data_IF_732185150757
#
_entry.id   IF_732185150757
#
_cell.length_a   1.000
_cell.length_b   1.000
_cell.length_c   1.000
_cell.angle_alpha   90.00
_cell.angle_beta   90.00
_cell.angle_gamma   90.00
#
_symmetry.space_group_name_H-M   'P 1'
#
loop_
_entity.id
_entity.type
_entity.pdbx_description
1 polymer ?
#
# COMPACT_ATOMS: atom_id res chain seq x y z
N UNK A 1 20.48 -10.08 33.11
CA UNK A 1 20.56 -9.67 31.82
C UNK A 1 19.00 -10.29 31.77
N UNK A 2 18.87 -11.69 32.27
CA UNK A 2 17.76 -12.01 31.66
C UNK A 2 15.94 -11.84 32.26
N UNK A 3 16.38 -11.08 33.53
CA UNK A 3 15.18 -10.45 34.08
C UNK A 3 14.80 -9.12 33.63
N UNK A 4 15.91 -8.38 33.22
CA UNK A 4 15.70 -6.97 32.63
C UNK A 4 14.89 -7.09 31.08
N UNK A 5 15.40 -8.48 30.00
CA UNK A 5 14.76 -9.14 29.31
C UNK A 5 12.93 -9.13 29.41
N UNK A 6 12.49 -10.12 30.15
CA UNK A 6 11.40 -10.23 30.61
C UNK A 6 11.04 -8.51 30.96
N UNK A 7 11.40 -8.14 31.37
CA UNK A 7 10.71 -6.62 32.01
C UNK A 7 10.48 -5.61 30.57
N UNK A 8 11.28 -6.09 30.04
CA UNK A 8 11.36 -4.87 28.68
C UNK A 8 10.37 -5.78 27.73
N UNK A 9 10.11 -7.23 27.64
CA UNK A 9 9.09 -8.15 27.12
C UNK A 9 7.75 -7.23 27.32
N UNK A 10 7.45 -7.40 28.39
CA UNK A 10 5.80 -7.27 29.25
C UNK A 10 5.70 -5.60 28.83
N UNK A 11 7.13 -4.38 29.31
CA UNK A 11 6.94 -3.19 28.40
C UNK A 11 6.27 -2.88 27.71
N UNK A 12 6.96 -3.64 26.39
CA UNK A 12 6.21 -3.45 25.11
C UNK A 12 4.73 -3.62 25.31
N UNK A 13 4.75 -5.04 25.38
CA UNK A 13 3.04 -5.37 25.45
C UNK A 13 1.97 -4.10 25.98
N UNK A 14 2.85 -3.56 27.95
CA UNK A 14 1.60 -2.53 28.31
C UNK A 14 2.21 -1.34 27.90
N UNK A 15 2.30 -1.18 26.82
CA UNK A 15 2.93 0.23 26.58
C UNK A 15 1.24 1.34 26.30
N UNK A 16 0.97 0.87 25.83
CA UNK A 16 -1.19 1.60 25.58
C UNK A 16 -1.62 2.00 27.39
N UNK A 17 -1.03 0.76 28.24
CA UNK A 17 -1.11 1.31 29.68
C UNK A 17 -0.45 1.99 30.31
N UNK A 18 0.48 2.83 29.96
CA UNK A 18 1.90 3.63 30.51
C UNK A 18 1.80 4.89 29.80
N UNK A 19 1.66 4.99 28.11
CA UNK A 19 2.02 5.83 27.38
C UNK A 19 0.86 6.63 26.61
N UNK A 20 0.44 7.78 26.90
CA UNK A 20 -1.14 8.37 26.42
C UNK A 20 -0.88 8.36 24.91
N UNK A 21 -1.98 8.28 24.16
CA UNK A 21 -2.63 8.01 22.89
C UNK A 21 -1.53 6.73 22.67
N UNK A 22 -1.29 5.85 22.59
CA UNK A 22 -0.66 4.71 22.71
C UNK A 22 -2.21 3.89 22.69
N UNK A 23 -3.02 2.97 21.48
CA UNK A 23 -3.74 2.40 21.47
C UNK A 23 -3.17 0.88 21.61
N UNK A 24 -3.75 -0.05 21.79
CA UNK A 24 -3.58 -1.26 21.86
C UNK A 24 -3.03 -2.27 20.94
N UNK A 25 -1.84 -2.65 20.51
CA UNK A 25 -1.42 -3.25 19.35
C UNK A 25 -1.43 -4.60 19.35
N UNK A 26 -1.77 -5.58 18.65
CA UNK A 26 -1.47 -6.65 18.43
C UNK A 26 0.06 -7.50 18.39
N UNK A 27 1.01 -7.68 18.90
CA UNK A 27 2.16 -7.72 19.15
C UNK A 27 2.78 -9.09 18.66
N UNK A 28 3.45 -9.50 17.22
CA UNK A 28 3.15 -10.32 17.09
C UNK A 28 4.61 -10.64 16.74
N UNK A 29 5.99 -9.85 17.32
CA UNK A 29 7.33 -10.62 17.32
C UNK A 29 7.70 -9.73 18.47
N UNK A 30 8.66 -10.11 19.41
CA UNK A 30 10.00 -8.55 20.50
C UNK A 30 10.87 -9.77 20.64
N UNK A 31 11.79 -8.90 20.27
CA UNK A 31 13.29 -9.11 20.70
C UNK A 31 13.83 -8.55 21.48
N UNK A 32 14.20 -8.65 22.42
CA UNK A 32 15.52 -7.84 22.94
C UNK A 32 16.66 -8.25 23.22
N UNK A 33 18.30 -8.00 22.57
CA UNK A 33 19.24 -8.53 22.63
C UNK A 33 20.41 -6.75 23.38
N UNK A 34 21.41 -7.86 23.51
CA UNK A 34 22.21 -6.76 24.60
C UNK A 34 23.97 -7.67 23.90
N UNK A 35 25.04 -6.32 23.70
CA UNK A 35 26.01 -6.53 23.33
C UNK A 35 26.71 -5.75 24.60
N UNK A 36 27.93 -5.57 24.90
CA UNK A 36 28.70 -5.14 25.89
C UNK A 36 29.84 -4.67 24.99
N UNK A 37 30.13 -3.20 24.99
CA UNK A 37 30.86 -2.48 24.31
C UNK A 37 32.33 -1.49 25.53
N UNK A 38 33.18 -2.39 26.00
CA UNK A 38 33.88 -1.89 27.30
C UNK A 38 33.05 -1.14 28.17
N UNK A 39 32.96 0.02 28.47
CA UNK A 39 31.68 0.02 29.11
C UNK A 39 30.23 0.76 29.40
N UNK A 40 29.82 0.39 27.60
CA UNK A 40 28.77 0.27 27.47
C UNK A 40 27.79 -0.76 27.62
N UNK A 41 26.83 -0.73 27.60
CA UNK A 41 25.86 -1.67 27.15
C UNK A 41 24.96 -1.46 26.07
N UNK A 42 24.98 -1.95 24.98
CA UNK A 42 24.22 -1.06 23.78
C UNK A 42 22.44 -2.80 23.83
N UNK A 43 21.91 -2.25 24.39
CA UNK A 43 20.22 -2.93 24.30
C UNK A 43 19.84 -2.12 23.17
N UNK A 44 19.29 -3.64 21.99
CA UNK A 44 18.65 -3.76 21.13
C UNK A 44 17.21 -4.39 21.19
N UNK A 45 15.95 -3.45 21.01
CA UNK A 45 14.16 -4.08 20.71
C UNK A 45 14.07 -3.81 19.61
N UNK A 46 13.60 -5.12 19.00
CA UNK A 46 12.86 -4.78 17.72
C UNK A 46 11.32 -5.76 18.12
N UNK A 47 10.65 -4.90 17.39
CA UNK A 47 9.07 -5.64 17.60
C UNK A 47 8.70 -5.44 16.08
N UNK A 48 7.65 -6.15 15.77
CA UNK A 48 6.64 -6.59 14.60
C UNK A 48 5.13 -6.62 15.07
N UNK A 49 4.77 -5.85 13.90
CA UNK A 49 3.13 -5.77 14.17
C UNK A 49 2.48 -6.08 12.76
N UNK A 50 1.37 -6.48 12.67
CA UNK A 50 0.45 -6.42 11.68
C UNK A 50 -0.46 -5.46 11.56
N UNK A 51 -0.91 -4.05 11.43
CA UNK A 51 -1.82 -2.93 12.27
C UNK A 51 -2.05 -1.63 11.08
N UNK A 52 -2.57 -0.97 11.66
CA UNK A 52 -3.02 0.37 11.18
C UNK A 52 -2.10 1.65 11.18
N UNK A 53 -1.19 1.10 12.56
CA UNK A 53 0.06 2.04 12.85
C UNK A 53 0.98 1.13 13.34
N UNK A 54 2.20 1.98 13.32
CA UNK A 54 3.86 1.06 13.76
C UNK A 54 4.22 1.01 14.88
N UNK A 55 5.11 0.51 15.54
CA UNK A 55 5.36 -0.29 17.23
C UNK A 55 6.62 0.38 17.53
N UNK A 56 6.81 2.02 16.68
CA UNK A 56 8.03 2.69 17.19
C UNK A 56 8.02 2.54 18.91
N UNK A 57 6.87 3.25 19.54
CA UNK A 57 6.36 3.59 20.88
C UNK A 57 6.48 2.34 21.64
N UNK A 58 6.26 1.05 21.45
CA UNK A 58 6.51 -0.07 22.09
C UNK A 58 8.04 -0.50 22.18
N UNK A 59 8.48 -0.28 20.78
CA UNK A 59 9.82 -1.07 21.09
C UNK A 59 10.70 -0.06 21.69
N UNK A 60 10.36 1.42 21.81
CA UNK A 60 11.34 2.40 22.78
C UNK A 60 11.15 1.82 23.69
N UNK A 61 9.46 1.83 24.20
CA UNK A 61 9.80 1.86 26.27
C UNK A 61 9.63 0.40 26.42
N UNK A 62 9.61 -0.91 25.57
CA UNK A 62 10.79 -1.97 25.62
C UNK A 62 11.69 -1.82 26.24
N UNK A 63 12.59 -0.76 25.17
CA UNK A 63 13.88 -0.49 25.55
C UNK A 63 14.29 0.28 26.75
N UNK A 64 13.18 1.26 27.04
CA UNK A 64 13.31 2.42 28.68
C UNK A 64 13.23 1.15 29.92
N UNK A 65 12.17 0.30 29.59
CA UNK A 65 11.65 -0.67 30.72
C UNK A 65 13.45 -1.31 31.22
N UNK A 66 13.53 -2.31 29.75
CA UNK A 66 15.00 -3.03 29.71
C UNK A 66 15.94 -2.17 30.94
N UNK A 67 16.11 -1.17 29.54
CA UNK A 67 17.88 -0.42 30.63
C UNK A 67 17.13 0.07 32.04
N UNK A 68 16.23 0.40 32.20
CA UNK A 68 15.69 1.01 33.67
C UNK A 68 15.74 -0.18 34.67
N UNK A 69 15.77 -1.04 34.24
CA UNK A 69 16.07 -2.71 34.70
C UNK A 69 17.04 -3.21 35.20
N UNK A 70 18.22 -2.60 34.16
CA UNK A 70 19.16 -3.04 34.34
C UNK A 70 20.21 -2.23 35.11
N UNK A 71 19.73 -0.85 35.25
CA UNK A 71 20.43 0.51 35.79
C UNK A 71 19.97 -0.11 36.92
N UNK A 72 18.46 0.06 37.43
CA UNK A 72 18.33 -0.91 39.01
C UNK A 72 19.27 -1.93 39.24
N UNK A 73 19.64 -3.16 38.74
CA UNK A 73 20.53 -4.60 38.85
C UNK A 73 22.05 -3.97 39.17
N UNK A 74 22.32 -2.51 38.80
CA UNK A 74 23.86 -2.17 38.18
C UNK A 74 24.31 -1.40 39.52
N UNK A 75 23.00 -0.45 39.61
CA UNK A 75 23.16 0.84 41.03
C UNK A 75 24.09 0.26 41.86
N UNK A 76 23.69 -0.81 42.47
CA UNK A 76 24.85 -1.74 44.33
C UNK A 76 26.46 -1.48 43.54
N UNK A 77 26.74 -2.15 42.43
CA UNK A 77 28.35 -2.16 41.80
C UNK A 77 28.82 -0.96 41.30
N UNK A 78 27.82 -0.17 40.75
CA UNK A 78 28.91 1.00 40.30
C UNK A 78 27.26 2.30 40.44
N UNK A 79 27.96 3.52 41.19
CA UNK A 79 27.30 4.59 40.84
C UNK A 79 27.10 5.20 39.55
N UNK A 80 28.02 5.44 38.97
CA UNK A 80 28.18 6.31 37.72
C UNK A 80 27.27 5.63 36.29
N UNK A 81 26.63 4.44 36.77
CA UNK A 81 25.89 3.88 35.70
C UNK A 81 24.73 4.90 35.34
N UNK A 82 24.51 5.30 34.36
CA UNK A 82 23.68 5.62 33.22
C UNK A 82 22.74 5.52 32.30
N UNK A 83 21.88 6.16 31.46
CA UNK A 83 21.00 5.36 30.74
C UNK A 83 21.26 6.77 29.72
N UNK A 84 22.19 7.02 28.64
CA UNK A 84 22.62 7.55 27.84
C UNK A 84 21.77 8.25 26.83
N UNK A 85 20.95 7.06 25.93
CA UNK A 85 19.77 7.48 25.18
C UNK A 85 19.29 6.41 25.16
N UNK A 86 17.85 6.89 24.51
CA UNK A 86 16.90 5.51 23.93
C UNK A 86 16.47 6.54 22.32
N UNK A 87 16.12 5.83 21.70
CA UNK A 87 15.70 6.55 19.92
C UNK A 87 15.71 5.06 18.94
N UNK A 88 15.10 5.36 18.09
CA UNK A 88 14.50 4.62 17.28
C UNK A 88 15.42 4.27 16.13
N UNK A 89 16.18 2.98 15.93
CA UNK A 89 17.51 2.67 15.25
C UNK A 89 16.82 2.96 13.74
N UNK A 90 15.60 2.42 13.06
CA UNK A 90 15.25 1.60 11.82
C UNK A 90 13.72 1.38 12.26
N UNK A 91 12.71 1.70 10.98
CA UNK A 91 11.58 1.32 10.83
C UNK A 91 11.37 0.96 9.89
N UNK A 92 10.68 0.13 9.22
CA UNK A 92 10.18 -0.57 8.15
C UNK A 92 8.69 -0.98 8.44
N UNK A 93 7.97 -0.49 6.95
CA UNK A 93 6.66 -0.85 6.90
C UNK A 93 5.53 -0.12 7.01
N UNK A 94 4.40 0.35 6.74
CA UNK A 94 3.59 1.25 6.80
C UNK A 94 4.16 1.89 5.44
N UNK A 95 2.90 3.32 5.21
CA UNK A 95 2.22 3.54 3.56
C UNK A 95 3.62 4.96 3.31
N UNK A 96 4.15 5.24 4.10
CA UNK A 96 5.47 6.27 4.26
C UNK A 96 6.74 5.62 3.82
N UNK A 97 6.82 3.98 3.39
CA UNK A 97 8.50 3.37 2.93
C UNK A 97 7.97 3.18 1.60
N UNK A 98 6.49 3.09 1.39
CA UNK A 98 5.93 3.21 -0.39
C UNK A 98 6.59 4.52 -0.82
N UNK A 99 6.31 5.91 -0.48
CA UNK A 99 6.68 6.68 -0.92
C UNK A 99 7.60 6.85 -1.96
N UNK A 100 9.27 6.42 -1.39
CA UNK A 100 10.48 6.21 -1.92
C UNK A 100 10.30 5.07 -3.35
N UNK A 101 8.84 4.49 -3.86
CA UNK A 101 8.76 3.74 -4.79
C UNK A 101 8.86 4.95 -6.53
N UNK A 102 9.86 4.19 -7.43
CA UNK A 102 9.84 4.85 -8.48
C UNK A 102 9.76 4.00 -9.74
N UNK A 103 8.81 4.11 -10.60
CA UNK A 103 8.50 2.90 -11.46
C UNK A 103 9.14 3.50 -13.12
N UNK A 104 9.45 4.62 -13.65
CA UNK A 104 9.86 5.41 -14.59
C UNK A 104 9.83 4.58 -15.66
N UNK A 105 10.20 3.02 -15.72
CA UNK A 105 10.20 2.18 -16.98
C UNK A 105 8.92 1.72 -17.08
N UNK A 106 7.63 1.81 -16.45
CA UNK A 106 6.45 1.40 -16.92
C UNK A 106 5.79 2.76 -17.49
N UNK A 107 5.07 2.79 -18.59
CA UNK A 107 4.59 3.52 -19.23
C UNK A 107 2.97 2.92 -19.33
N UNK A 108 2.26 4.44 -18.79
CA UNK A 108 1.15 3.83 -18.55
C UNK A 108 -0.13 4.84 -19.85
N UNK A 109 -1.08 4.30 -19.73
CA UNK A 109 -2.85 4.61 -20.51
C UNK A 109 -3.79 4.92 -19.86
N UNK A 110 -4.34 6.01 -19.52
CA UNK A 110 -5.38 6.23 -18.67
C UNK A 110 -6.78 6.37 -19.45
N UNK A 111 -8.05 5.77 -19.48
CA UNK A 111 -9.25 5.82 -20.44
C UNK A 111 -9.89 6.04 -19.69
N UNK A 112 -10.74 7.56 -19.65
CA UNK A 112 -12.03 7.59 -18.94
C UNK A 112 -13.36 7.24 -20.06
N UNK A 113 -14.08 6.25 -19.51
CA UNK A 113 -15.43 5.77 -20.27
C UNK A 113 -16.18 6.66 -19.22
N UNK A 114 -17.19 7.73 -19.70
CA UNK A 114 -18.19 8.56 -19.32
C UNK A 114 -18.71 9.16 -20.85
N UNK A 115 -20.24 9.01 -21.28
CA UNK A 115 -20.97 9.27 -22.17
C UNK A 115 -21.34 11.34 -22.20
N UNK A 116 -21.08 11.60 -20.51
CA UNK A 116 -21.43 12.95 -20.46
C UNK A 116 -20.05 13.89 -20.41
N UNK A 117 -19.14 13.08 -19.88
CA UNK A 117 -17.46 13.88 -20.26
C UNK A 117 -17.13 13.46 -21.71
N UNK A 118 -17.63 12.90 -22.30
CA UNK A 118 -17.50 12.82 -23.78
C UNK A 118 -18.21 13.80 -25.08
N UNK A 119 -19.38 14.25 -24.18
CA UNK A 119 -20.35 15.32 -24.81
C UNK A 119 -20.19 16.46 -24.30
N UNK A 120 -19.11 16.61 -23.59
CA UNK A 120 -18.48 17.93 -22.95
C UNK A 120 -19.31 18.50 -21.52
N UNK A 121 -20.54 17.71 -21.23
CA UNK A 121 -21.42 17.87 -20.37
C UNK A 121 -20.75 17.95 -18.74
N UNK A 122 -19.74 17.31 -18.63
CA UNK A 122 -19.29 17.71 -17.47
C UNK A 122 -17.63 17.11 -17.39
N UNK A 123 -16.78 17.78 -16.65
CA UNK A 123 -15.01 17.91 -16.67
C UNK A 123 -14.97 16.56 -16.15
N UNK A 124 -14.30 15.46 -16.25
CA UNK A 124 -12.80 14.19 -15.74
C UNK A 124 -12.56 14.85 -14.68
N UNK A 125 -12.52 14.40 -13.61
CA UNK A 125 -11.58 14.54 -12.27
C UNK A 125 -11.48 13.21 -11.83
N UNK A 126 -11.59 12.40 -12.22
CA UNK A 126 -11.38 10.34 -12.07
C UNK A 126 -10.02 10.31 -12.90
N UNK A 127 -9.93 10.56 -14.44
CA UNK A 127 -8.77 10.54 -14.67
C UNK A 127 -7.72 10.73 -14.22
N UNK A 128 -7.23 12.20 -14.08
CA UNK A 128 -7.24 13.12 -13.69
C UNK A 128 -5.72 12.90 -12.46
N UNK A 129 -7.02 12.14 -11.65
CA UNK A 129 -6.83 11.76 -10.38
C UNK A 129 -6.03 10.77 -10.08
N UNK A 130 -6.08 9.74 -11.08
CA UNK A 130 -5.16 9.05 -11.66
C UNK A 130 -3.94 9.04 -11.80
N UNK A 131 -3.95 10.32 -13.23
CA UNK A 131 -2.45 10.43 -13.39
C UNK A 131 -1.61 11.08 -11.94
N UNK A 132 -2.20 11.95 -11.24
CA UNK A 132 -1.67 12.81 -10.28
C UNK A 132 -0.67 11.34 -9.30
N UNK A 133 -1.49 10.77 -9.16
CA UNK A 133 -1.05 9.38 -8.33
C UNK A 133 0.38 8.54 -8.76
N UNK A 134 -0.07 8.14 -10.39
CA UNK A 134 0.84 7.78 -11.14
C UNK A 134 2.17 8.32 -11.41
N UNK A 135 2.33 9.83 -11.52
CA UNK A 135 2.79 10.71 -11.45
C UNK A 135 4.11 10.56 -10.28
N UNK A 136 3.22 10.57 -8.98
CA UNK A 136 3.85 10.54 -7.96
C UNK A 136 4.43 9.22 -7.55
N UNK A 137 4.66 7.90 -8.52
CA UNK A 137 5.41 6.40 -8.47
C UNK A 137 6.26 6.85 -9.87
N UNK A 138 6.77 7.69 -10.21
CA UNK A 138 7.30 8.39 -11.71
C UNK A 138 7.06 8.02 -12.67
N UNK A 139 5.45 6.86 -13.20
CA UNK A 139 4.85 6.80 -13.92
C UNK A 139 4.59 7.44 -14.68
N UNK A 140 4.83 7.68 -15.95
CA UNK A 140 4.08 8.36 -17.17
C UNK A 140 3.23 7.78 -17.83
N UNK A 141 2.60 9.20 -17.92
CA UNK A 141 1.27 8.87 -18.94
C UNK A 141 1.14 9.30 -20.16
N UNK A 142 1.47 8.34 -21.16
CA UNK A 142 1.61 8.55 -22.61
C UNK A 142 0.26 8.53 -22.97
N UNK A 143 -0.83 8.12 -22.51
CA UNK A 143 -2.07 8.81 -23.52
C UNK A 143 -3.20 8.80 -21.91
N UNK A 144 -3.57 10.18 -22.53
CA UNK A 144 -5.32 10.02 -21.78
C UNK A 144 -6.17 10.62 -22.75
N UNK A 145 -7.23 9.62 -22.56
CA UNK A 145 -8.48 10.14 -23.77
C UNK A 145 -9.86 9.78 -23.07
N UNK A 146 -10.85 10.59 -23.01
CA UNK A 146 -12.50 10.50 -22.94
C UNK A 146 -12.58 10.05 -24.00
N UNK A 147 -13.49 8.57 -23.46
CA UNK A 147 -14.65 7.72 -24.54
C UNK A 147 -16.13 7.74 -24.12
N UNK A 148 -17.23 7.80 -25.03
CA UNK A 148 -18.12 7.15 -24.64
C UNK A 148 -18.30 5.67 -24.06
N UNK A 149 -19.20 5.50 -23.26
CA UNK A 149 -19.80 4.13 -23.04
C UNK A 149 -20.41 3.18 -23.65
N UNK A 150 -19.41 2.69 -24.69
CA UNK A 150 -20.10 2.08 -26.43
C UNK A 150 -19.06 1.04 -26.14
N UNK A 151 -19.56 -0.22 -26.15
CA UNK A 151 -18.59 -1.84 -25.88
C UNK A 151 -17.67 -1.53 -27.34
N UNK A 152 -18.28 -1.50 -28.29
CA UNK A 152 -16.90 -1.65 -29.25
C UNK A 152 -16.30 -0.10 -29.52
N UNK A 153 -16.02 1.22 -29.18
CA UNK A 153 -15.17 2.16 -28.56
C UNK A 153 -14.46 1.38 -27.85
N UNK A 154 -15.03 0.99 -26.06
CA UNK A 154 -14.07 0.88 -25.37
C UNK A 154 -13.23 -0.27 -25.53
N UNK A 155 -13.48 -1.20 -26.72
CA UNK A 155 -12.89 -2.28 -27.22
C UNK A 155 -11.92 -2.54 -28.19
N UNK A 156 -12.33 -1.26 -28.89
CA UNK A 156 -11.47 -0.89 -29.68
C UNK A 156 -10.14 0.28 -29.60
N UNK A 157 -10.43 0.87 -28.25
CA UNK A 157 -9.37 1.75 -27.61
C UNK A 157 -8.45 0.56 -26.65
N UNK A 158 -8.88 -0.47 -26.31
CA UNK A 158 -8.10 -1.37 -25.05
C UNK A 158 -7.24 -2.28 -26.48
N UNK A 159 -7.75 -2.76 -27.62
CA UNK A 159 -6.86 -3.36 -28.58
C UNK A 159 -5.87 -2.49 -28.74
N UNK A 160 -6.12 -0.75 -28.91
CA UNK A 160 -5.26 0.13 -29.15
C UNK A 160 -3.80 0.38 -28.21
N UNK A 161 -4.60 0.22 -26.95
CA UNK A 161 -3.67 0.59 -25.81
C UNK A 161 -2.87 -0.67 -25.60
N UNK A 162 -3.42 -1.49 -25.34
CA UNK A 162 -3.08 -3.51 -25.50
C UNK A 162 -1.28 -3.28 -25.75
N UNK A 163 -0.48 -2.59 -26.06
CA UNK A 163 0.66 -2.63 -27.23
C UNK A 163 1.96 -2.47 -26.25
N UNK A 164 3.08 -2.96 -27.07
CA UNK A 164 4.45 -3.08 -26.14
C UNK A 164 4.78 -1.45 -25.76
N UNK A 165 4.07 -0.68 -25.81
CA UNK A 165 4.37 0.65 -25.57
C UNK A 165 3.61 1.40 -24.32
N UNK A 166 2.38 0.42 -23.56
CA UNK A 166 2.02 0.68 -21.93
C UNK A 166 2.03 -0.50 -21.63
N UNK A 167 3.20 -0.17 -20.70
CA UNK A 167 2.76 -1.59 -19.38
C UNK A 167 1.45 -1.44 -18.78
N UNK A 168 1.18 -0.23 -18.68
CA UNK A 168 -0.66 -0.27 -17.39
C UNK A 168 -1.26 0.14 -18.44
N UNK A 169 -2.53 0.04 -18.43
CA UNK A 169 -3.88 0.60 -18.82
C UNK A 169 -5.00 0.76 -18.21
N UNK A 170 -5.21 1.86 -17.46
CA UNK A 170 -6.26 1.99 -16.51
C UNK A 170 -7.45 2.80 -17.22
N UNK A 171 -8.48 1.65 -17.18
CA UNK A 171 -10.31 2.56 -17.75
C UNK A 171 -10.83 2.74 -16.01
N UNK A 172 -11.69 3.95 -16.35
CA UNK A 172 -11.99 4.27 -15.47
C UNK A 172 -13.62 4.47 -15.61
N UNK A 173 -14.60 4.18 -15.30
CA UNK A 173 -16.01 4.31 -15.42
C UNK A 173 -16.84 2.98 -16.50
N UNK A 174 -17.88 2.78 -16.59
CA UNK A 174 -18.75 1.70 -16.99
C UNK A 174 -18.23 0.78 -15.95
N UNK A 175 -18.28 0.53 -14.95
CA UNK A 175 -17.96 -0.96 -14.06
C UNK A 175 -19.60 -0.82 -13.51
N UNK A 176 -20.28 0.10 -13.27
CA UNK A 176 -21.29 -0.46 -12.36
C UNK A 176 -22.31 -1.51 -12.86
N UNK A 177 -23.66 -1.30 -12.21
CA UNK A 177 -25.13 -2.44 -13.08
C UNK A 177 -25.41 -1.30 -14.17
N UNK A 178 -25.48 -0.32 -14.37
CA UNK A 178 -26.99 0.42 -15.42
C UNK A 178 -26.43 -0.08 -16.43
N UNK A 179 -27.60 -0.07 -17.39
CA UNK A 179 -27.62 -0.61 -18.79
C UNK A 179 -26.17 -0.18 -19.86
N UNK A 180 -25.47 0.71 -19.50
CA UNK A 180 -24.11 1.63 -20.21
C UNK A 180 -23.17 1.23 -19.33
N UNK A 181 -23.16 0.48 -18.35
CA UNK A 181 -21.69 -0.01 -17.76
C UNK A 181 -21.71 -1.15 -18.34
N UNK A 182 -20.64 -0.99 -19.61
CA UNK A 182 -20.16 -1.87 -20.44
C UNK A 182 -18.21 -2.40 -20.89
N UNK A 183 -18.04 -1.53 -19.54
CA UNK A 183 -16.24 -1.45 -19.45
C UNK A 183 -15.73 -3.03 -19.05
N UNK A 184 -16.20 -3.65 -17.90
CA UNK A 184 -15.61 -5.26 -17.85
C UNK A 184 -16.21 -6.05 -19.12
N UNK A 185 -17.42 -6.19 -20.15
CA UNK A 185 -17.54 -6.82 -20.47
C UNK A 185 -16.70 -6.06 -22.43
N UNK A 186 -16.80 -5.20 -22.37
CA UNK A 186 -15.50 -4.24 -23.30
C UNK A 186 -14.19 -4.96 -22.73
N UNK A 187 -13.52 -5.13 -22.09
CA UNK A 187 -11.76 -5.71 -21.60
C UNK A 187 -12.31 -7.14 -21.18
N UNK A 188 -12.80 -7.88 -21.11
CA UNK A 188 -12.45 -8.94 -20.42
C UNK A 188 -11.96 -10.34 -22.13
N UNK A 189 -12.64 -10.02 -22.88
CA UNK A 189 -12.46 -11.05 -23.88
C UNK A 189 -10.79 -10.73 -24.09
N UNK A 190 -10.18 -9.00 -23.98
CA UNK A 190 -8.52 -9.39 -24.13
C UNK A 190 -8.25 -10.01 -23.38
N UNK A 191 -8.33 -9.78 -21.84
CA UNK A 191 -8.01 -10.54 -20.72
C UNK A 191 -7.12 -12.21 -21.37
N UNK A 192 -6.05 -12.25 -21.79
CA UNK A 192 -4.95 -13.35 -21.52
C UNK A 192 -5.06 -13.76 -20.50
N UNK A 193 -5.15 -13.31 -19.28
CA UNK A 193 -4.47 -14.10 -18.26
C UNK A 193 -5.51 -12.69 -16.95
N UNK A 194 -6.35 -13.34 -16.22
CA UNK A 194 -7.37 -12.67 -15.13
C UNK A 194 -6.71 -12.65 -14.05
N UNK A 195 -6.32 -11.88 -13.16
CA UNK A 195 -6.13 -11.54 -11.76
C UNK A 195 -7.43 -11.07 -10.78
N UNK A 196 -8.36 -11.90 -10.31
CA UNK A 196 -9.75 -11.38 -9.89
C UNK A 196 -8.95 -10.91 -8.40
N UNK A 197 -8.11 -11.25 -7.82
CA UNK A 197 -7.76 -10.75 -6.16
C UNK A 197 -7.27 -9.02 -6.47
N UNK A 198 -6.85 -8.67 -7.37
CA UNK A 198 -6.87 -7.10 -7.69
C UNK A 198 -8.16 -6.67 -7.04
N UNK A 199 -9.06 -7.01 -7.93
CA UNK A 199 -10.19 -6.48 -7.25
C UNK A 199 -11.14 -6.80 -6.71
N UNK A 200 -10.74 -7.82 -5.87
CA UNK A 200 -11.62 -8.04 -4.51
C UNK A 200 -11.22 -7.38 -3.51
N UNK A 201 -9.59 -7.33 -3.59
CA UNK A 201 -8.70 -6.33 -2.53
C UNK A 201 -9.38 -4.98 -2.93
N UNK A 202 -9.44 -4.24 -3.86
CA UNK A 202 -9.88 -2.95 -4.09
C UNK A 202 -11.57 -2.91 -3.45
N UNK A 203 -12.08 -3.53 -3.98
CA UNK A 203 -13.19 -3.56 -3.61
C UNK A 203 -13.65 -3.92 -1.69
N UNK A 204 -12.79 -5.01 -1.79
CA UNK A 204 -12.93 -5.15 0.23
C UNK A 204 -12.57 -3.95 0.54
N UNK A 205 -11.32 -3.29 0.08
CA UNK A 205 -10.85 -2.16 1.05
C UNK A 205 -12.03 -0.76 0.90
N UNK A 206 -12.48 -0.64 -0.13
CA UNK A 206 -13.55 -0.01 -0.99
C UNK A 206 -14.61 0.32 0.20
N UNK A 207 -15.08 -1.00 0.26
CA UNK A 207 -16.28 -1.26 1.55
C UNK A 207 -16.01 -0.89 2.81
N UNK A 208 -15.10 -0.75 3.61
CA UNK A 208 -14.55 0.07 4.67
C UNK A 208 -15.02 1.38 4.90
N UNK A 209 -15.60 2.05 3.74
CA UNK A 209 -16.13 3.13 4.05
C UNK A 209 -16.97 3.61 2.60
N UNK A 210 -17.44 3.18 1.92
CA UNK A 210 -18.76 2.77 0.74
C UNK A 210 -19.24 1.36 1.00
N UNK A 211 -20.29 1.07 1.81
CA UNK A 211 -20.73 -0.23 1.38
C UNK A 211 -20.72 -0.99 0.09
N UNK A 212 -21.33 -0.01 -1.05
CA UNK A 212 -21.75 -0.51 -2.25
C UNK A 212 -20.11 -1.16 -2.93
N UNK A 213 -18.85 -0.25 -2.19
CA UNK A 213 -18.16 -0.83 -3.56
C UNK A 213 -18.05 -2.20 -4.49
N UNK A 214 -18.32 -3.12 -2.86
CA UNK A 214 -18.85 -4.36 -3.87
C UNK A 214 -19.76 -4.75 -5.19
N UNK A 215 -20.39 -3.54 -5.52
CA UNK A 215 -20.94 -4.05 -6.84
C UNK A 215 -20.63 -3.66 -8.05
N UNK A 216 -19.21 -2.98 -7.82
CA UNK A 216 -18.34 -2.73 -9.03
C UNK A 216 -18.04 -4.18 -9.54
N UNK A 217 -18.44 -4.22 -11.21
CA UNK A 217 -18.18 -5.50 -11.67
C UNK A 217 -16.75 -5.12 -12.41
N UNK A 218 -15.40 -4.36 -11.31
CA UNK A 218 -14.25 -3.86 -12.47
C UNK A 218 -13.64 -5.64 -12.44
N UNK A 219 -13.10 -5.18 -13.35
CA UNK A 219 -11.99 -6.91 -13.70
C UNK A 219 -10.42 -6.01 -13.78
N UNK A 220 -9.63 -7.30 -13.25
CA UNK A 220 -8.01 -6.82 -14.16
C UNK A 220 -6.93 -7.95 -14.66
N UNK A 221 -6.20 -7.79 -15.17
CA UNK A 221 -5.40 -9.03 -15.73
C UNK A 221 -4.74 -8.73 -16.67
N UNK A 222 -3.89 -9.77 -17.43
CA UNK A 222 -2.99 -9.11 -18.39
C UNK A 222 -3.39 -9.59 -19.75
N UNK A 223 -3.36 -8.67 -20.58
CA UNK A 223 -3.70 -8.39 -21.91
C UNK A 223 -2.01 -8.74 -22.57
N UNK A 224 -1.92 -10.02 -22.95
CA UNK A 224 -0.66 -10.16 -23.47
C UNK A 224 0.37 -9.66 -22.36
N UNK A 225 1.39 -8.66 -22.59
CA UNK A 225 2.33 -8.02 -21.82
C UNK A 225 2.12 -6.83 -20.85
N UNK A 226 0.94 -6.38 -21.64
CA UNK A 226 0.22 -5.30 -20.58
C UNK A 226 -0.90 -5.37 -19.59
N UNK A 227 -0.78 -4.58 -18.01
CA UNK A 227 -1.66 -4.96 -16.94
C UNK A 227 -2.62 -3.77 -17.43
N UNK A 228 -4.13 -4.67 -17.52
CA UNK A 228 -5.20 -3.63 -17.61
C UNK A 228 -5.93 -3.97 -15.97
N UNK A 229 -6.51 -2.73 -15.64
CA UNK A 229 -7.51 -2.44 -14.51
C UNK A 229 -8.72 -1.88 -14.79
N UNK A 230 -9.87 -2.07 -14.52
CA UNK A 230 -11.14 -1.34 -14.67
C UNK A 230 -11.08 -0.78 -13.40
N UNK A 231 -11.45 0.70 -13.01
CA UNK A 231 -11.58 1.48 -11.67
C UNK A 231 -12.92 1.98 -11.81
N UNK A 232 -14.23 2.16 -11.06
CA UNK A 232 -15.31 2.80 -10.96
C UNK A 232 -15.28 4.13 -11.13
N UNK A 233 -16.41 5.18 -11.71
CA UNK A 233 -16.34 6.20 -12.62
C UNK A 233 -16.02 7.66 -11.21
N UNK A 234 -16.47 7.34 -10.03
CA UNK A 234 -16.58 8.06 -9.24
C UNK A 234 -15.14 8.62 -8.60
N UNK A 235 -14.37 10.11 -8.29
CA UNK A 235 -13.01 10.17 -7.87
C UNK A 235 -12.92 9.61 -6.69
N UNK A 236 -13.89 9.84 -5.64
CA UNK A 236 -13.55 9.09 -4.17
C UNK A 236 -13.28 7.16 -4.48
N UNK A 237 -13.60 6.85 -5.21
CA UNK A 237 -13.40 5.57 -5.66
C UNK A 237 -12.66 4.72 -6.28
N UNK A 238 -12.32 5.55 -7.16
CA UNK A 238 -10.64 5.74 -7.64
C UNK A 238 -9.81 6.37 -6.72
N UNK A 239 -9.81 7.26 -6.06
CA UNK A 239 -8.96 7.31 -5.15
C UNK A 239 -8.57 6.03 -4.06
N UNK A 240 -9.76 5.45 -3.50
CA UNK A 240 -9.70 3.94 -2.64
C UNK A 240 -9.36 3.23 -3.39
N UNK A 241 -9.64 2.93 -4.94
CA UNK A 241 -8.94 1.64 -5.61
C UNK A 241 -6.90 2.13 -5.97
N UNK A 242 -6.59 3.09 -6.26
CA UNK A 242 -5.51 3.50 -6.29
C UNK A 242 -4.75 3.49 -4.67
N UNK A 243 -5.17 3.99 -3.58
CA UNK A 243 -4.84 2.99 -1.99
C UNK A 243 -4.73 2.04 -1.81
N UNK A 244 -5.61 0.76 -2.65
CA UNK A 244 -6.08 -0.39 -2.44
C UNK A 244 -4.80 -1.20 -2.85
N UNK A 245 -4.46 -0.76 -4.21
CA UNK A 245 -3.93 -0.90 -5.23
C UNK A 245 -2.14 -0.97 -5.20
N UNK A 246 -1.81 0.57 -4.98
CA UNK A 246 -0.84 0.99 -5.63
C UNK A 246 0.47 0.91 -4.17
N UNK A 247 1.68 0.68 -4.28
CA UNK A 247 1.95 0.54 -5.11
C UNK A 247 2.03 -1.18 -5.69
N UNK A 248 1.47 -1.98 -4.68
CA UNK A 248 1.65 -3.02 -4.76
C UNK A 248 1.24 -4.00 -5.95
N UNK A 249 0.97 -3.34 -6.76
CA UNK A 249 0.26 -4.03 -7.97
C UNK A 249 1.65 -4.03 -9.13
N UNK A 250 2.21 -2.57 -8.97
CA UNK A 250 3.39 -2.75 -9.76
C UNK A 250 4.69 -3.97 -9.66
N UNK A 251 4.29 -4.49 -8.48
CA UNK A 251 5.43 -5.46 -8.33
C UNK A 251 5.30 -6.74 -9.03
N UNK A 252 4.07 -6.67 -9.60
CA UNK A 252 4.05 -7.71 -11.24
C UNK A 252 5.01 -7.23 -12.44
N UNK A 253 5.01 -5.82 -12.64
CA UNK A 253 6.14 -5.80 -13.66
C UNK A 253 7.65 -6.22 -13.27
N UNK A 254 8.11 -6.32 -12.02
CA UNK A 254 8.76 -7.05 -11.81
C UNK A 254 8.99 -8.92 -12.22
N UNK A 255 8.21 -9.15 -11.68
CA UNK A 255 8.03 -10.82 -12.04
C UNK A 255 7.97 -11.02 -13.01
N UNK A 256 7.13 -10.32 -14.22
CA UNK A 256 6.94 -10.35 -15.72
C UNK A 256 8.18 -10.48 -15.97
N UNK A 257 9.26 -9.30 -16.06
CA UNK A 257 10.49 -9.43 -16.35
C UNK A 257 11.38 -10.51 -15.97
N UNK A 258 11.32 -11.67 -15.25
CA UNK A 258 11.59 -13.00 -14.68
C UNK A 258 12.63 -12.83 -13.37
N UNK A 259 12.67 -11.60 -12.65
CA UNK A 259 12.94 -11.43 -11.68
C UNK A 259 12.69 -11.99 -10.63
N UNK A 260 13.72 -12.75 -9.82
CA UNK A 260 13.17 -14.52 -8.72
C UNK A 260 12.50 -13.69 -7.55
N UNK A 261 11.77 -13.99 -6.90
CA UNK A 261 10.86 -13.18 -5.68
C UNK A 261 11.30 -13.36 -4.78
N UNK A 262 11.41 -12.73 -3.49
CA UNK A 262 11.56 -12.84 -2.21
C UNK A 262 10.60 -13.57 -1.38
#
# INVERSE_FOLDING_TARGET
FEFARAAGLLGVKKTSDLIPDCHPLPIEYTAISYEVEGLNVVITVEVHTIYKTGVEVEAMHGASVTALTMYDMLKPIDKGVEISSIKLIKKSGGKSDFKNLSFPEIKAAVIVCSDSAASGESLDSSGKSIIAQLESFGIVTLTYEIIKDELEVIKAKAIQMCSPEHQLVIFTGGTGLSPRDVTPEAIAPLLTRKIDGIMETARRYGQERMPYAMLSRGIAGFAGETLVLTFPGAKKAVDEYMSALFPQVLHLFKVNKGQKHL
#
